data_IF_340920328691
#
_entry.id   IF_340920328691
#
_cell.length_a   1.000
_cell.length_b   1.000
_cell.length_c   1.000
_cell.angle_alpha   90.00
_cell.angle_beta   90.00
_cell.angle_gamma   90.00
#
_symmetry.space_group_name_H-M   'P 1'
#
loop_
_entity.id
_entity.type
_entity.pdbx_description
1 polymer ?
#
# COMPACT_ATOMS: atom_id res chain seq x y z
N UNK A 1 -2.08 -15.65 -6.66
CA UNK A 1 -1.23 -15.24 -5.72
C UNK A 1 -0.50 -14.03 -6.13
N UNK A 2 -0.72 -12.92 -6.08
CA UNK A 2 -0.07 -11.61 -6.15
C UNK A 2 0.91 -10.95 -5.36
N UNK A 3 1.79 -10.72 -5.79
CA UNK A 3 2.54 -9.56 -4.92
C UNK A 3 3.44 -8.36 -5.29
N UNK A 4 3.09 -7.54 -5.36
CA UNK A 4 3.81 -5.84 -5.34
C UNK A 4 5.55 -6.20 -4.74
N UNK A 5 6.08 -6.51 -5.56
CA UNK A 5 7.69 -6.46 -4.84
C UNK A 5 8.44 -5.05 -4.09
N UNK A 6 7.55 -4.19 -4.68
CA UNK A 6 8.13 -3.13 -4.15
C UNK A 6 6.58 -1.85 -4.52
N UNK A 7 6.69 -1.67 -2.70
CA UNK A 7 5.72 -0.40 -1.91
C UNK A 7 5.78 0.65 -2.08
N UNK A 8 5.42 1.56 -2.03
CA UNK A 8 5.63 3.03 -2.15
C UNK A 8 6.55 3.10 -0.69
N UNK A 9 7.19 3.87 -1.47
CA UNK A 9 8.62 4.36 -0.51
C UNK A 9 7.78 5.46 0.61
N UNK A 10 6.69 4.90 1.13
CA UNK A 10 6.46 5.27 2.64
C UNK A 10 7.35 5.80 3.71
N UNK A 11 7.43 6.77 4.61
CA UNK A 11 8.28 6.87 5.55
C UNK A 11 6.95 6.60 6.86
N UNK A 12 7.62 6.45 7.94
CA UNK A 12 7.07 6.12 9.34
C UNK A 12 5.76 7.28 9.54
N UNK A 13 6.21 8.43 8.84
CA UNK A 13 5.03 9.77 9.76
C UNK A 13 3.63 9.54 8.02
N UNK A 14 4.49 8.48 7.56
CA UNK A 14 3.01 9.05 6.48
C UNK A 14 1.98 8.17 6.69
N UNK A 15 0.41 8.76 6.16
CA UNK A 15 -0.68 8.14 6.59
C UNK A 15 -0.89 7.42 5.29
N UNK A 16 -1.36 6.55 5.12
CA UNK A 16 -2.22 5.47 4.09
C UNK A 16 -3.58 5.98 4.22
N UNK A 17 -4.29 6.73 3.39
CA UNK A 17 -5.54 7.06 3.18
C UNK A 17 -6.13 5.99 2.21
N UNK A 18 -6.33 5.53 1.39
CA UNK A 18 -6.77 4.26 0.83
C UNK A 18 -5.78 3.53 -0.53
N UNK A 19 -5.73 2.28 -0.81
CA UNK A 19 -5.18 1.35 -1.76
C UNK A 19 -5.62 0.35 -2.26
N UNK A 20 -6.07 0.97 -3.43
CA UNK A 20 -6.86 0.41 -4.69
C UNK A 20 -5.91 -0.68 -5.28
N UNK A 21 -6.29 -2.15 -5.12
CA UNK A 21 -5.94 -3.19 -6.63
C UNK A 21 -6.75 -3.25 -7.63
N UNK A 22 -6.59 -2.21 -8.88
CA UNK A 22 -7.52 -2.52 -9.76
C UNK A 22 -6.56 -3.97 -11.06
N UNK A 23 -7.40 -4.92 -11.32
CA UNK A 23 -7.21 -5.59 -12.47
C UNK A 23 -8.15 -5.81 -13.44
N UNK A 24 -7.63 -5.94 -14.52
CA UNK A 24 -8.09 -6.43 -15.60
C UNK A 24 -9.20 -7.65 -15.91
N UNK A 25 -10.52 -7.62 -15.96
CA UNK A 25 -11.14 -8.93 -16.38
C UNK A 25 -11.03 -9.02 -17.76
N UNK A 26 -10.29 -10.76 -17.58
CA UNK A 26 -10.18 -11.27 -19.26
C UNK A 26 -11.76 -12.03 -19.57
N UNK A 27 -12.35 -12.80 -18.84
CA UNK A 27 -13.55 -13.08 -19.03
C UNK A 27 -14.08 -13.75 -17.29
N UNK A 28 -15.39 -14.01 -17.84
CA UNK A 28 -16.00 -14.15 -16.25
C UNK A 28 -17.16 -15.03 -16.71
N UNK A 29 -17.93 -16.12 -15.86
CA UNK A 29 -19.13 -16.22 -15.66
C UNK A 29 -19.52 -15.32 -15.03
N UNK A 30 -21.43 -14.94 -15.46
CA UNK A 30 -22.05 -14.00 -14.97
C UNK A 30 -22.37 -14.08 -13.07
N UNK A 31 -22.77 -13.15 -12.89
CA UNK A 31 -22.70 -13.24 -11.29
C UNK A 31 -21.72 -13.93 -9.96
N UNK A 32 -20.40 -14.18 -10.65
CA UNK A 32 -19.02 -14.58 -10.09
C UNK A 32 -18.87 -13.35 -8.96
N UNK A 33 -18.25 -13.95 -7.37
CA UNK A 33 -17.95 -13.74 -6.49
C UNK A 33 -16.56 -13.55 -6.41
N UNK A 34 -15.99 -12.56 -6.45
CA UNK A 34 -13.95 -12.27 -5.76
C UNK A 34 -14.03 -12.02 -4.89
N UNK A 35 -13.26 -12.79 -3.31
CA UNK A 35 -12.42 -12.84 -1.94
C UNK A 35 -11.54 -12.04 -2.40
N UNK A 36 -10.78 -11.31 -1.88
CA UNK A 36 -9.00 -11.01 -1.79
C UNK A 36 -8.81 -11.16 -0.19
N UNK A 37 -7.63 -11.75 0.07
CA UNK A 37 -7.35 -12.04 1.49
C UNK A 37 -5.56 -11.76 1.94
N UNK A 38 -5.56 -11.34 2.69
CA UNK A 38 -3.73 -11.50 2.81
C UNK A 38 -3.33 -12.62 3.15
N UNK A 39 -2.05 -12.88 2.45
CA UNK A 39 -0.95 -13.65 2.21
C UNK A 39 -0.22 -13.71 3.04
N UNK A 40 -0.14 -14.50 4.78
CA UNK A 40 0.42 -14.36 5.68
C UNK A 40 1.66 -15.27 5.62
N UNK A 41 2.11 -16.10 4.71
CA UNK A 41 3.14 -17.39 4.74
C UNK A 41 4.06 -16.98 3.47
N UNK A 42 5.42 -16.67 3.50
CA UNK A 42 6.42 -16.44 1.99
C UNK A 42 6.66 -17.35 1.29
N UNK A 43 6.42 -16.61 0.20
CA UNK A 43 6.04 -17.79 -1.20
C UNK A 43 7.22 -17.48 -2.20
N UNK A 44 7.34 -18.27 -3.16
CA UNK A 44 8.16 -17.54 -4.32
C UNK A 44 7.82 -17.77 -5.56
N UNK A 45 7.03 -17.39 -6.60
CA UNK A 45 6.97 -17.69 -7.80
C UNK A 45 7.50 -18.83 -8.57
N UNK A 46 8.49 -19.35 -8.41
CA UNK A 46 9.60 -20.29 -8.79
C UNK A 46 9.09 -21.83 -8.28
N UNK A 47 8.98 -21.65 -7.09
CA UNK A 47 8.28 -22.47 -6.13
C UNK A 47 7.07 -23.38 -5.46
N UNK A 48 5.91 -22.25 -5.54
CA UNK A 48 4.98 -22.02 -5.33
C UNK A 48 3.93 -23.02 -5.85
N UNK A 49 3.00 -24.02 -5.66
CA UNK A 49 2.09 -24.52 -6.51
C UNK A 49 0.87 -25.05 -5.72
N UNK A 50 0.02 -25.37 -6.16
CA UNK A 50 -2.05 -25.81 -5.15
C UNK A 50 -1.17 -26.96 -4.27
N UNK A 51 0.38 -27.77 -4.33
CA UNK A 51 0.19 -28.85 -3.57
C UNK A 51 1.25 -28.38 -1.92
N UNK A 52 1.83 -27.47 -2.27
CA UNK A 52 2.87 -26.63 -1.22
C UNK A 52 2.10 -25.58 -1.12
N UNK A 53 1.28 -24.80 -1.37
CA UNK A 53 0.45 -23.98 -0.66
C UNK A 53 -0.66 -24.05 -1.07
N UNK A 54 -1.72 -24.05 0.50
CA UNK A 54 -2.77 -24.46 0.74
C UNK A 54 -3.40 -23.00 1.28
N UNK A 55 -4.16 -22.45 0.18
CA UNK A 55 -5.37 -20.91 0.49
C UNK A 55 -5.98 -21.06 1.15
N UNK A 56 -6.39 -22.13 1.73
CA UNK A 56 -7.44 -22.69 3.15
C UNK A 56 -6.67 -22.53 4.45
N UNK A 57 -5.61 -23.02 4.82
CA UNK A 57 -4.81 -22.66 5.74
C UNK A 57 -5.00 -21.41 6.22
N UNK A 58 -5.21 -21.00 7.67
CA UNK A 58 -4.90 -20.44 8.00
C UNK A 58 -3.59 -19.65 8.55
N UNK A 59 -2.81 -20.47 8.58
CA UNK A 59 -1.68 -19.87 8.49
C UNK A 59 -0.67 -19.63 7.44
N UNK A 60 -1.25 -19.95 6.22
CA UNK A 60 -0.96 -19.26 4.95
C UNK A 60 -1.59 -17.62 4.99
N UNK A 61 -2.75 -17.81 4.78
CA UNK A 61 -4.29 -17.12 4.06
C UNK A 61 -4.77 -16.45 5.46
N UNK A 62 -4.93 -15.66 5.33
CA UNK A 62 -6.09 -14.90 6.63
C UNK A 62 -7.38 -15.29 6.39
N UNK A 63 -7.97 -15.87 7.38
CA UNK A 63 -9.31 -16.27 6.95
C UNK A 63 -10.54 -15.34 6.45
N UNK A 64 -10.26 -13.77 7.30
CA UNK A 64 -11.16 -13.02 6.76
C UNK A 64 -10.91 -12.55 5.84
N UNK A 65 -12.00 -12.09 4.80
CA UNK A 65 -11.35 -11.42 3.30
C UNK A 65 -11.76 -10.02 3.67
N UNK A 66 -10.60 -9.20 3.19
CA UNK A 66 -9.82 -8.06 2.97
C UNK A 66 -11.32 -7.41 2.62
N UNK A 67 -11.73 -7.86 1.06
CA UNK A 67 -12.75 -7.49 0.27
C UNK A 67 -13.25 -8.63 -0.21
N UNK A 68 -15.13 -8.68 -0.75
CA UNK A 68 -15.40 -9.44 -1.84
C UNK A 68 -16.41 -8.45 -2.34
N UNK A 69 -15.80 -8.71 -4.09
CA UNK A 69 -16.71 -7.50 -4.74
C UNK A 69 -17.76 -8.96 -5.97
N UNK A 70 -18.06 -8.36 -6.13
CA UNK A 70 -18.66 -9.16 -7.57
C UNK A 70 -17.87 -8.71 -9.13
N UNK A 71 -17.98 -10.03 -9.39
CA UNK A 71 -16.84 -10.09 -10.82
C UNK A 71 -17.99 -9.23 -12.26
N UNK A 72 -17.25 -7.97 -12.72
CA UNK A 72 -18.25 -7.78 -14.27
C UNK A 72 -17.95 -8.85 -15.11
N UNK A 73 -18.69 -8.69 -16.03
CA UNK A 73 -18.23 -9.83 -17.62
C UNK A 73 -16.95 -9.25 -18.54
N UNK A 74 -16.45 -7.83 -18.07
CA UNK A 74 -16.06 -7.31 -18.80
C UNK A 74 -14.82 -5.92 -18.13
N UNK A 75 -14.45 -5.50 -18.59
CA UNK A 75 -13.63 -3.98 -17.26
C UNK A 75 -12.98 -4.62 -16.63
N UNK A 76 -12.88 -3.53 -15.15
CA UNK A 76 -12.09 -3.70 -14.38
C UNK A 76 -12.86 -4.19 -13.28
N UNK A 77 -12.45 -4.76 -11.92
CA UNK A 77 -12.45 -5.34 -10.91
C UNK A 77 -11.47 -4.41 -9.88
N UNK A 78 -11.89 -3.39 -8.82
CA UNK A 78 -11.19 -2.77 -8.09
C UNK A 78 -11.49 -3.51 -6.63
N UNK A 79 -10.31 -3.54 -5.89
CA UNK A 79 -10.33 -3.99 -4.59
C UNK A 79 -10.25 -3.16 -3.32
N UNK A 80 -10.52 -2.83 -2.58
CA UNK A 80 -10.23 -2.02 -1.46
C UNK A 80 -8.90 -2.77 -0.61
N UNK A 81 -7.99 -2.66 -0.65
CA UNK A 81 -6.94 -3.43 0.20
C UNK A 81 -5.86 -2.39 0.85
N UNK A 82 -6.68 -1.12 1.37
CA UNK A 82 -6.16 -0.42 2.46
C UNK A 82 -5.79 -0.63 3.32
N UNK A 83 -6.45 -1.34 4.43
CA UNK A 83 -5.82 -1.85 5.83
C UNK A 83 -4.90 -2.76 5.76
N UNK A 84 -5.07 -3.95 4.55
CA UNK A 84 -3.80 -4.64 3.81
C UNK A 84 -2.23 -4.13 3.73
N UNK A 85 -2.82 -2.90 2.66
CA UNK A 85 -1.63 -2.27 2.60
C UNK A 85 -0.67 -1.47 3.79
N UNK A 86 -1.07 -1.00 4.47
CA UNK A 86 -1.06 -0.60 5.60
C UNK A 86 -0.76 -1.42 6.82
N UNK A 87 -1.12 -2.88 6.68
CA UNK A 87 0.21 -3.60 7.31
C UNK A 87 1.34 -4.37 6.62
N UNK A 88 1.25 -4.44 5.40
CA UNK A 88 2.26 -4.43 4.71
C UNK A 88 3.72 -3.60 4.81
N UNK A 89 2.89 -2.12 4.91
CA UNK A 89 3.90 -1.06 5.13
C UNK A 89 4.60 -1.44 7.17
N UNK A 90 4.00 -1.85 7.84
CA UNK A 90 4.59 -2.47 8.87
C UNK A 90 6.06 -3.60 8.50
N UNK A 91 7.13 -3.49 9.37
CA UNK A 91 7.77 -4.84 9.48
C UNK A 91 7.01 -5.52 10.87
N UNK A 92 7.37 -6.91 10.57
CA UNK A 92 7.74 -7.92 11.60
C UNK A 92 8.01 -7.25 12.96
N UNK A 93 8.40 -7.88 13.70
CA UNK A 93 8.79 -8.06 15.38
C UNK A 93 10.46 -8.05 15.02
N UNK A 94 10.78 -8.63 13.85
CA UNK A 94 12.09 -9.76 13.78
C UNK A 94 12.45 -8.12 12.52
N UNK A 95 11.77 -7.35 11.69
CA UNK A 95 12.09 -6.02 11.12
C UNK A 95 11.87 -7.00 9.56
N UNK A 96 11.32 -7.88 9.63
CA UNK A 96 10.68 -8.26 7.69
C UNK A 96 9.52 -7.82 7.39
N UNK A 97 9.87 -7.71 6.43
CA UNK A 97 8.14 -7.38 5.56
C UNK A 97 7.31 -8.38 5.72
N UNK A 98 5.98 -7.58 5.80
CA UNK A 98 5.08 -8.42 6.33
C UNK A 98 4.29 -8.98 4.91
N UNK A 99 4.70 -8.19 3.36
CA UNK A 99 4.30 -7.93 2.68
C UNK A 99 4.65 -9.38 1.93
N UNK A 100 3.54 -10.62 2.15
CA UNK A 100 3.82 -11.85 1.36
C UNK A 100 2.54 -11.47 0.16
N UNK A 101 1.72 -10.25 -0.39
CA UNK A 101 0.35 -10.56 -1.33
C UNK A 101 -0.54 -10.07 -1.31
N UNK A 102 -1.31 -10.50 -1.94
CA UNK A 102 -2.86 -10.99 -1.93
C UNK A 102 -3.12 -12.41 -2.64
N UNK A 103 -4.16 -13.12 -2.08
CA UNK A 103 -4.79 -14.36 -2.58
C UNK A 103 -5.97 -13.61 -3.36
N UNK A 104 -6.20 -13.98 -4.54
CA UNK A 104 -8.05 -14.04 -4.86
C UNK A 104 -8.62 -15.03 -5.27
N UNK A 105 -9.48 -15.14 -4.64
CA UNK A 105 -10.05 -17.06 -4.71
C UNK A 105 -11.62 -16.73 -4.72
N UNK A 106 -12.60 -17.62 -4.94
CA UNK A 106 -13.61 -17.49 -4.85
C UNK A 106 -14.10 -17.61 -3.19
N UNK A 107 -15.17 -17.05 -2.95
CA UNK A 107 -15.76 -16.98 -1.54
C UNK A 107 -16.05 -18.43 -0.77
N UNK A 108 -16.19 -18.88 -0.12
CA UNK A 108 -16.48 -20.23 0.20
C UNK A 108 -17.85 -20.62 0.92
N UNK A 109 -19.01 -19.19 0.15
CA UNK A 109 -20.13 -19.39 0.88
C UNK A 109 -20.72 -19.31 -0.32
N UNK A 110 -20.35 -19.25 -1.75
CA UNK A 110 -20.74 -19.08 -3.34
C UNK A 110 -20.47 -20.26 -4.04
N UNK A 111 -21.51 -21.37 -3.94
CA UNK A 111 -21.88 -22.52 -4.66
C UNK A 111 -22.25 -22.41 -6.80
N UNK A 112 -21.73 -23.30 -6.86
CA UNK A 112 -21.53 -23.30 -8.59
C UNK A 112 -20.43 -23.22 -9.09
N UNK A 113 -20.48 -23.98 -10.17
CA UNK A 113 -18.80 -23.44 -10.95
C UNK A 113 -18.67 -21.98 -12.19
N UNK A 114 -18.12 -21.01 -10.86
CA UNK A 114 -18.25 -19.92 -11.28
C UNK A 114 -16.80 -19.63 -11.63
N UNK A 115 -16.18 -19.15 -12.96
CA UNK A 115 -15.01 -18.65 -13.02
C UNK A 115 -14.28 -17.18 -13.82
N UNK A 116 -13.54 -16.46 -12.74
CA UNK A 116 -13.10 -15.36 -13.49
C UNK A 116 -11.16 -15.43 -13.73
N UNK A 117 -11.52 -15.20 -15.10
CA UNK A 117 -9.95 -15.31 -15.93
C UNK A 117 -9.84 -13.35 -15.72
N UNK A 118 -8.63 -13.33 -14.87
CA UNK A 118 -8.05 -12.15 -14.52
C UNK A 118 -6.68 -12.07 -15.01
N UNK A 119 -6.33 -10.20 -16.05
CA UNK A 119 -5.04 -10.57 -16.57
C UNK A 119 -4.09 -10.78 -15.61
N UNK A 120 -2.87 -11.21 -15.08
CA UNK A 120 -1.55 -11.30 -14.67
C UNK A 120 -0.87 -10.17 -15.05
N UNK A 121 0.40 -10.48 -14.25
CA UNK A 121 1.44 -9.36 -14.26
C UNK A 121 2.39 -9.25 -15.90
N UNK A 122 2.40 -10.68 -16.56
CA UNK A 122 2.69 -11.14 -17.66
C UNK A 122 2.03 -10.29 -19.08
N UNK A 123 0.67 -9.92 -18.39
CA UNK A 123 0.19 -9.27 -19.72
C UNK A 123 1.07 -7.74 -19.80
N UNK A 124 0.01 -7.32 -20.86
CA UNK A 124 0.97 -6.15 -21.36
C UNK A 124 0.51 -5.11 -20.57
N UNK A 125 0.97 -3.72 -20.68
CA UNK A 125 1.56 -2.70 -18.98
C UNK A 125 0.10 -2.21 -18.76
N UNK A 126 -0.98 -2.18 -19.99
CA UNK A 126 -1.95 -1.72 -19.88
C UNK A 126 -3.23 -2.27 -19.24
N UNK A 127 -2.51 -3.95 -19.12
CA UNK A 127 -3.67 -4.68 -18.85
C UNK A 127 -3.10 -5.30 -17.33
N UNK A 128 -1.86 -5.40 -17.14
CA UNK A 128 -1.04 -5.84 -15.64
C UNK A 128 -1.81 -5.08 -14.25
N UNK A 129 -1.87 -6.12 -13.25
CA UNK A 129 -2.72 -5.33 -11.93
C UNK A 129 -1.85 -4.23 -11.51
N UNK A 130 -2.52 -3.40 -11.13
CA UNK A 130 -1.98 -1.84 -10.89
C UNK A 130 -2.37 -1.60 -9.51
N UNK A 131 -1.65 -1.69 -8.22
CA UNK A 131 -1.66 -1.20 -7.31
C UNK A 131 -1.80 0.99 -7.00
N UNK A 132 -2.99 1.23 -6.98
CA UNK A 132 -3.27 2.60 -6.33
C UNK A 132 -2.94 3.22 -4.93
N UNK A 133 -2.31 4.15 -4.75
CA UNK A 133 -2.11 4.09 -3.40
C UNK A 133 -1.88 6.15 -3.41
N UNK A 134 -3.07 5.92 -2.40
CA UNK A 134 -3.06 7.53 -1.93
C UNK A 134 -3.01 7.63 -0.54
N UNK A 135 -2.17 8.57 -0.23
CA UNK A 135 -1.43 9.33 1.09
C UNK A 135 -1.05 10.55 1.26
N UNK A 136 -1.03 10.88 2.33
CA UNK A 136 -0.72 11.74 3.18
C UNK A 136 0.64 11.99 3.74
N UNK A 137 1.67 12.76 3.37
CA UNK A 137 3.02 12.81 4.16
C UNK A 137 3.24 13.84 5.63
N UNK A 138 3.84 12.98 6.24
CA UNK A 138 3.36 14.07 7.70
C UNK A 138 4.82 14.55 8.14
N UNK A 139 6.07 14.63 7.01
CA UNK A 139 7.45 14.50 7.55
C UNK A 139 7.32 15.85 6.89
N UNK A 140 7.87 17.15 7.74
CA UNK A 140 8.45 18.38 7.73
C UNK A 140 6.84 19.49 7.23
N UNK A 141 7.53 20.16 6.55
CA UNK A 141 6.36 21.65 6.38
C UNK A 141 5.45 21.21 5.26
N UNK A 142 4.42 21.22 5.03
CA UNK A 142 3.69 21.14 3.95
C UNK A 142 3.15 22.56 3.91
N UNK A 143 3.27 22.81 2.35
CA UNK A 143 2.62 24.49 2.48
C UNK A 143 1.17 24.76 2.34
N UNK A 144 0.12 23.64 2.33
CA UNK A 144 -1.29 24.05 2.48
C UNK A 144 -1.31 23.69 3.69
N UNK A 145 -0.97 23.45 5.03
CA UNK A 145 -1.40 23.69 6.66
C UNK A 145 -0.82 25.33 6.88
N UNK A 146 -1.31 25.49 8.03
CA UNK A 146 -0.98 26.66 8.69
C UNK A 146 -0.38 26.21 10.16
N UNK A 147 0.96 26.82 10.06
CA UNK A 147 1.08 26.48 11.46
C UNK A 147 1.61 27.80 12.39
N UNK A 148 1.60 27.47 13.77
CA UNK A 148 2.49 28.08 14.49
C UNK A 148 3.69 28.25 15.06
N UNK A 149 4.65 28.61 14.93
CA UNK A 149 6.16 29.16 14.70
C UNK A 149 6.97 29.38 16.14
N UNK A 150 7.70 29.18 16.61
CA UNK A 150 8.34 29.02 17.89
C UNK A 150 9.77 29.36 17.55
N UNK A 151 10.93 29.92 18.13
CA UNK A 151 12.22 29.63 17.67
C UNK A 151 12.30 29.00 19.23
N UNK A 152 13.11 28.04 18.77
CA UNK A 152 13.97 27.15 19.99
C UNK A 152 15.63 27.53 19.61
N UNK A 153 15.80 28.74 19.51
CA UNK A 153 17.40 29.56 19.95
C UNK A 153 18.38 29.08 18.76
N UNK A 154 19.08 28.52 19.28
CA UNK A 154 19.98 27.44 18.03
C UNK A 154 19.89 26.46 17.80
N UNK A 155 18.88 25.51 18.91
CA UNK A 155 17.96 24.45 18.19
C UNK A 155 17.24 24.45 16.56
N UNK A 156 17.17 25.70 16.09
CA UNK A 156 16.42 26.14 15.19
C UNK A 156 14.60 26.32 15.51
N UNK A 157 13.81 26.33 14.49
CA UNK A 157 12.44 27.06 14.80
C UNK A 157 11.61 25.34 14.91
N UNK A 158 10.64 25.98 16.23
CA UNK A 158 9.66 25.15 15.91
C UNK A 158 8.30 25.27 15.84
N UNK A 159 7.67 24.54 14.67
CA UNK A 159 6.42 24.70 13.85
C UNK A 159 5.59 23.76 14.74
N UNK A 160 4.51 24.18 15.34
CA UNK A 160 3.22 23.40 15.30
C UNK A 160 1.88 23.36 14.54
N UNK A 161 1.72 22.28 13.50
CA UNK A 161 0.58 22.03 12.83
C UNK A 161 -0.75 23.06 13.61
N UNK A 162 -1.54 23.51 13.29
CA UNK A 162 -2.65 24.09 13.83
C UNK A 162 -4.13 22.60 13.39
N UNK A 163 -3.80 22.14 12.75
CA UNK A 163 -5.00 21.23 12.41
C UNK A 163 -4.86 19.57 13.47
N UNK A 164 -3.98 19.18 13.57
CA UNK A 164 -3.20 17.77 13.75
C UNK A 164 -2.27 17.78 14.97
N UNK A 165 -1.51 19.11 15.53
CA UNK A 165 -0.75 19.10 16.51
C UNK A 165 0.50 18.43 16.44
N UNK A 166 0.59 18.21 14.93
CA UNK A 166 1.97 17.36 14.74
C UNK A 166 3.01 18.67 14.89
N UNK A 167 4.57 18.41 15.39
CA UNK A 167 5.56 19.52 15.59
C UNK A 167 6.64 18.99 14.79
N UNK A 168 6.96 20.14 13.99
CA UNK A 168 8.32 20.29 13.61
C UNK A 168 9.44 21.05 13.41
N UNK A 169 10.58 20.01 14.35
CA UNK A 169 12.00 21.14 14.55
C UNK A 169 12.40 21.12 12.92
N UNK A 170 12.92 22.44 12.76
CA UNK A 170 13.31 22.70 11.63
C UNK A 170 14.82 23.39 12.25
N UNK A 171 16.29 22.59 12.09
CA UNK A 171 17.34 23.26 12.19
C UNK A 171 18.25 23.35 10.51
N UNK A 172 18.92 25.24 10.88
CA UNK A 172 19.71 25.22 9.58
C UNK A 172 21.14 24.57 10.04
N UNK A 173 21.58 23.51 9.54
CA UNK A 173 23.20 22.86 9.63
C UNK A 173 24.23 24.00 8.96
N UNK A 174 23.79 24.60 7.65
CA UNK A 174 24.66 25.61 7.77
C UNK A 174 23.95 26.24 6.08
N UNK A 175 24.26 27.33 6.09
CA UNK A 175 24.21 28.27 4.83
C UNK A 175 25.38 28.83 4.04
N UNK A 176 25.38 28.94 2.85
CA UNK A 176 26.00 29.28 2.11
C UNK A 176 25.91 30.85 1.03
N UNK A 177 25.85 31.75 1.62
CA UNK A 177 25.56 32.75 0.27
C UNK A 177 26.73 32.80 -0.61
N UNK A 178 26.26 32.11 -1.73
CA UNK A 178 26.98 31.93 -2.96
C UNK A 178 26.53 33.20 -4.22
N UNK A 179 27.64 33.91 -4.66
CA UNK A 179 27.11 35.23 -5.67
C UNK A 179 26.15 34.77 -6.55
N UNK A 180 25.22 33.53 -6.70
CA UNK A 180 24.66 33.61 -7.86
C UNK A 180 23.05 32.30 -7.26
N UNK A 181 23.77 31.65 -6.50
CA UNK A 181 22.32 30.74 -5.12
C UNK A 181 23.14 31.00 -3.89
N UNK A 182 21.83 31.17 -2.96
CA UNK A 182 22.39 30.83 -1.36
C UNK A 182 21.69 29.17 -1.97
N UNK A 183 22.71 28.30 -0.80
CA UNK A 183 22.89 26.82 -0.34
C UNK A 183 22.49 27.06 0.61
N UNK A 184 21.03 26.34 1.46
CA UNK A 184 20.82 26.00 3.24
C UNK A 184 21.13 24.19 2.87
N UNK A 185 21.51 23.84 3.89
CA UNK A 185 20.96 22.55 4.60
C UNK A 185 20.32 22.77 5.88
N UNK A 186 19.02 21.90 5.79
CA UNK A 186 18.10 22.12 6.85
C UNK A 186 17.66 20.57 7.15
N UNK A 187 17.43 20.10 8.56
CA UNK A 187 16.79 18.67 9.01
C UNK A 187 15.48 19.02 9.74
N UNK A 188 15.01 18.15 9.57
CA UNK A 188 13.39 18.67 9.85
C UNK A 188 12.91 17.42 10.77
#
# INVERSE_FOLDING_TARGET
>A
LLRFKQLAPLKASDTVISAQLRMRVKSSSSSNYISAHEVLAPWTVSSVNWLNFDPTNPNNVEAEAQECIQSASSGYVVFDLTNMYKHWCMNDESGASRNNGVVLRKPDNVSGNHYTELYSADASSSYAPTMYVNFVSHAGLEGWWQYESMSAGRAGTVYADLYNGNMVLEHVDTTMTGNRLPVSVNHY
#
